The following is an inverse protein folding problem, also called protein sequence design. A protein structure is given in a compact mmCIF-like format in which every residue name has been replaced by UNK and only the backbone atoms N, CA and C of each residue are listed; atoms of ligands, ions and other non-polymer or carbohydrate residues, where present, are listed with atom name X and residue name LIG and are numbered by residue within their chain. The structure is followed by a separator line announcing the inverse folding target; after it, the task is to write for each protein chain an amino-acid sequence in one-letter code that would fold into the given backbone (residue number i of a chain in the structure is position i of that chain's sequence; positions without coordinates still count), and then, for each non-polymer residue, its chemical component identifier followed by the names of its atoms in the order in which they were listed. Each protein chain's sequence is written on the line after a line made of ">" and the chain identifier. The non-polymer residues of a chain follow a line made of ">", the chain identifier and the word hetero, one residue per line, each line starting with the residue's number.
data_IF_939905166100
#
_entry.id   IF_939905166100
#
_cell.length_a   1.000
_cell.length_b   1.000
_cell.length_c   1.000
_cell.angle_alpha   90.00
_cell.angle_beta   90.00
_cell.angle_gamma   90.00
#
_symmetry.space_group_name_H-M   'P 1'
#
loop_
_entity.id
_entity.type
_entity.pdbx_description
1 polymer ?
#
# COMPACT_ATOMS: atom_id res chain seq x y z
N UNK A 1 -40.48 -47.55 37.02
CA UNK A 1 -41.87 -48.17 37.21
C UNK A 1 -41.11 -49.00 38.54
N UNK A 2 -42.17 -49.03 39.82
CA UNK A 2 -41.75 -49.52 40.95
C UNK A 2 -41.67 -51.11 40.73
N UNK A 3 -40.44 -51.66 41.44
CA UNK A 3 -39.91 -53.57 41.24
C UNK A 3 -41.11 -54.04 42.25
N UNK A 4 -41.55 -55.15 41.87
CA UNK A 4 -42.42 -55.83 41.92
C UNK A 4 -41.74 -57.23 42.89
N UNK A 5 -41.87 -57.34 44.10
CA UNK A 5 -41.26 -58.15 45.24
C UNK A 5 -41.90 -59.53 45.21
N UNK A 6 -41.77 -60.40 45.67
CA UNK A 6 -41.80 -61.66 45.60
C UNK A 6 -42.67 -61.54 46.82
N UNK A 7 -44.40 -61.70 46.73
CA UNK A 7 -44.77 -61.97 48.04
C UNK A 7 -44.84 -63.51 48.23
N UNK A 8 -44.48 -63.49 50.03
CA UNK A 8 -44.68 -64.49 50.76
C UNK A 8 -45.07 -64.94 51.99
N UNK A 9 -46.56 -64.24 52.15
CA UNK A 9 -47.30 -64.56 52.84
C UNK A 9 -46.73 -64.31 54.60
N UNK A 10 -47.73 -65.27 55.19
CA UNK A 10 -46.93 -65.27 57.04
C UNK A 10 -45.79 -66.49 56.96
N UNK A 11 -44.77 -66.63 57.70
CA UNK A 11 -43.75 -67.91 58.21
C UNK A 11 -44.61 -68.85 58.38
N UNK A 12 -44.13 -70.22 58.15
CA UNK A 12 -44.81 -71.26 58.67
C UNK A 12 -44.60 -71.91 59.86
N UNK A 13 -45.29 -72.43 60.80
CA UNK A 13 -44.98 -72.96 62.15
C UNK A 13 -43.90 -74.33 62.24
N UNK A 14 -43.39 -74.20 61.54
CA UNK A 14 -43.05 -75.90 61.13
C UNK A 14 -41.29 -75.45 61.98
N UNK A 15 -40.88 -76.60 62.34
CA UNK A 15 -39.08 -76.40 63.50
C UNK A 15 -38.06 -76.90 61.92
N UNK A 16 -38.65 -77.07 60.51
CA UNK A 16 -37.70 -77.66 59.91
C UNK A 16 -37.84 -76.41 58.89
N UNK A 17 -36.76 -76.00 58.46
CA UNK A 17 -36.43 -74.68 58.27
C UNK A 17 -36.81 -74.70 56.26
N UNK A 18 -37.89 -73.30 56.13
CA UNK A 18 -38.48 -73.31 54.88
C UNK A 18 -37.30 -72.56 53.65
N UNK A 19 -36.69 -73.21 53.17
CA UNK A 19 -35.57 -73.14 52.34
C UNK A 19 -35.99 -72.53 50.78
N UNK A 20 -37.44 -72.29 50.31
CA UNK A 20 -38.14 -72.00 49.54
C UNK A 20 -38.35 -70.41 50.33
N UNK A 21 -38.93 -69.94 51.00
CA UNK A 21 -39.06 -68.90 51.72
C UNK A 21 -37.42 -67.95 51.76
N UNK A 22 -36.17 -68.84 52.68
CA UNK A 22 -35.05 -68.38 52.06
C UNK A 22 -34.32 -68.26 50.67
N UNK A 23 -35.00 -69.00 49.59
CA UNK A 23 -34.32 -68.59 48.53
C UNK A 23 -34.92 -67.36 48.01
N UNK A 24 -36.59 -67.09 48.30
CA UNK A 24 -37.03 -65.97 47.74
C UNK A 24 -36.72 -64.71 48.65
N UNK A 25 -36.25 -64.93 49.34
CA UNK A 25 -35.85 -63.93 50.68
C UNK A 25 -34.61 -63.65 49.97
N UNK A 26 -33.48 -63.99 49.30
CA UNK A 26 -32.54 -63.91 48.84
C UNK A 26 -32.56 -62.86 47.66
N UNK A 27 -33.51 -63.21 46.64
CA UNK A 27 -34.59 -62.83 45.38
C UNK A 27 -34.57 -61.21 45.89
N UNK A 28 -35.78 -61.57 46.91
CA UNK A 28 -36.15 -60.04 47.10
C UNK A 28 -34.48 -59.21 47.50
N UNK A 29 -33.97 -59.67 47.98
CA UNK A 29 -32.92 -58.61 48.56
C UNK A 29 -31.56 -58.12 47.20
N UNK A 30 -31.70 -59.62 46.46
CA UNK A 30 -30.56 -59.24 45.28
C UNK A 30 -31.63 -57.87 44.46
N UNK A 31 -33.27 -57.98 44.29
CA UNK A 31 -33.65 -56.64 43.32
C UNK A 31 -33.61 -55.69 44.00
N UNK A 32 -33.56 -55.81 45.25
CA UNK A 32 -33.41 -54.63 46.11
C UNK A 32 -32.61 -53.92 45.51
N UNK A 33 -31.54 -54.41 46.10
CA UNK A 33 -29.96 -53.99 45.30
C UNK A 33 -29.53 -53.38 44.49
N UNK A 34 -29.79 -54.38 42.90
CA UNK A 34 -30.10 -53.74 41.86
C UNK A 34 -31.10 -52.68 41.09
N UNK A 35 -32.39 -52.96 41.88
CA UNK A 35 -33.07 -51.37 41.87
C UNK A 35 -32.45 -50.08 42.51
N UNK A 36 -31.99 -50.17 43.52
CA UNK A 36 -31.15 -49.06 43.96
C UNK A 36 -29.92 -48.76 43.42
N UNK A 37 -28.82 -49.59 42.84
CA UNK A 37 -28.11 -49.47 41.79
C UNK A 37 -28.30 -48.98 40.45
N UNK A 38 -29.48 -49.71 40.04
CA UNK A 38 -29.78 -48.59 38.59
C UNK A 38 -30.69 -47.62 38.65
N UNK A 39 -30.89 -46.87 40.10
CA UNK A 39 -31.74 -45.72 40.31
C UNK A 39 -30.57 -44.75 40.36
N UNK A 40 -28.80 -45.72 41.44
CA UNK A 40 -28.20 -44.61 41.33
C UNK A 40 -27.59 -44.30 40.37
N UNK A 41 -27.28 -44.97 39.27
CA UNK A 41 -26.60 -44.83 37.86
C UNK A 41 -27.58 -44.10 36.75
N UNK A 42 -28.68 -44.30 36.92
CA UNK A 42 -29.84 -43.23 36.46
C UNK A 42 -29.65 -41.87 36.87
N UNK A 43 -29.73 -41.56 38.13
CA UNK A 43 -29.59 -40.31 38.79
C UNK A 43 -28.44 -39.63 37.93
N UNK A 44 -27.29 -40.38 37.85
CA UNK A 44 -25.79 -40.28 37.58
C UNK A 44 -25.66 -39.93 36.20
N UNK A 45 -26.22 -40.59 35.21
CA UNK A 45 -26.51 -40.38 34.13
C UNK A 45 -27.25 -39.06 33.95
N UNK A 46 -28.53 -38.85 34.76
CA UNK A 46 -29.05 -37.79 34.29
C UNK A 46 -28.18 -36.32 34.81
N UNK A 47 -27.65 -36.30 35.55
CA UNK A 47 -26.62 -35.49 36.11
C UNK A 47 -25.30 -35.01 35.08
N UNK A 48 -24.90 -35.54 34.92
CA UNK A 48 -23.54 -35.97 33.56
C UNK A 48 -24.60 -35.33 32.77
N UNK A 49 -25.56 -35.44 31.83
CA UNK A 49 -26.51 -34.54 31.02
C UNK A 49 -26.36 -33.66 30.69
N UNK A 50 -27.42 -33.24 31.96
CA UNK A 50 -27.13 -32.01 32.50
C UNK A 50 -25.61 -30.89 32.52
N UNK A 51 -25.50 -31.54 33.65
CA UNK A 51 -23.77 -30.78 33.11
C UNK A 51 -23.03 -30.84 31.99
N UNK A 52 -23.25 -31.53 31.08
CA UNK A 52 -23.22 -31.79 29.54
C UNK A 52 -23.78 -30.44 28.85
N UNK A 53 -25.08 -30.74 28.90
CA UNK A 53 -26.00 -29.29 28.60
C UNK A 53 -25.56 -28.30 28.99
N UNK A 54 -25.46 -27.39 30.20
CA UNK A 54 -24.77 -26.90 30.26
C UNK A 54 -23.05 -26.05 30.33
N UNK A 55 -22.43 -27.30 29.80
CA UNK A 55 -21.03 -26.74 29.39
C UNK A 55 -20.94 -26.36 27.86
N UNK A 56 -21.98 -27.05 27.53
CA UNK A 56 -22.58 -26.87 25.94
C UNK A 56 -23.20 -25.14 25.80
N UNK A 57 -24.24 -25.02 27.01
CA UNK A 57 -24.81 -23.35 26.84
C UNK A 57 -23.11 -22.16 26.87
N UNK A 58 -22.46 -22.71 27.98
CA UNK A 58 -21.24 -21.88 28.53
C UNK A 58 -20.10 -21.91 26.96
N UNK A 59 -20.32 -22.46 26.09
CA UNK A 59 -19.44 -22.91 25.00
C UNK A 59 -19.74 -21.86 23.83
N UNK A 60 -21.25 -22.21 23.30
CA UNK A 60 -21.76 -21.84 22.82
C UNK A 60 -22.29 -20.22 23.27
N UNK A 61 -22.33 -19.54 24.14
CA UNK A 61 -22.54 -18.05 24.09
C UNK A 61 -20.58 -17.44 24.70
N UNK A 62 -19.51 -18.62 24.63
CA UNK A 62 -18.76 -17.85 24.45
C UNK A 62 -17.74 -17.60 22.98
N UNK A 63 -18.19 -18.83 22.17
CA UNK A 63 -18.38 -18.64 20.80
C UNK A 63 -18.85 -17.41 20.31
N UNK A 64 -20.23 -17.07 20.71
CA UNK A 64 -20.96 -16.04 20.37
C UNK A 64 -20.23 -14.92 20.85
N UNK A 65 -19.67 -14.71 21.81
CA UNK A 65 -18.69 -13.67 22.13
C UNK A 65 -17.84 -12.96 21.49
N UNK A 66 -17.00 -14.01 21.16
CA UNK A 66 -15.54 -14.34 20.06
C UNK A 66 -16.23 -13.98 19.34
N UNK A 67 -16.91 -14.38 18.50
CA UNK A 67 -18.10 -13.91 16.97
C UNK A 67 -18.08 -12.75 16.89
N UNK A 68 -18.74 -12.25 18.10
CA UNK A 68 -18.99 -10.85 18.28
C UNK A 68 -17.83 -9.44 17.94
N UNK A 69 -16.54 -10.21 18.33
CA UNK A 69 -15.85 -9.35 18.84
C UNK A 69 -14.88 -9.13 17.95
N UNK A 70 -15.27 -9.94 16.49
CA UNK A 70 -14.48 -9.81 15.41
C UNK A 70 -15.09 -10.38 13.80
N UNK A 71 -16.05 -9.54 13.84
CA UNK A 71 -16.81 -9.49 12.32
C UNK A 71 -16.16 -10.08 11.19
N UNK A 72 -16.47 -11.01 10.74
CA UNK A 72 -15.63 -11.44 9.74
C UNK A 72 -16.25 -10.76 8.21
N UNK A 73 -17.36 -9.82 8.23
CA UNK A 73 -17.60 -8.87 7.50
C UNK A 73 -18.10 -7.93 8.04
N UNK A 74 -17.41 -6.64 7.15
CA UNK A 74 -17.51 -4.53 7.96
C UNK A 74 -17.19 -4.30 9.29
N UNK A 75 -16.33 -5.04 10.19
CA UNK A 75 -16.06 -5.10 11.51
C UNK A 75 -15.79 -3.18 11.81
N UNK A 76 -16.10 -2.88 12.76
CA UNK A 76 -16.44 -1.23 13.01
C UNK A 76 -15.29 -1.47 14.26
N UNK A 77 -14.01 -0.82 14.10
CA UNK A 77 -13.32 -0.58 15.13
C UNK A 77 -13.53 0.62 15.61
N UNK A 78 -13.92 0.85 16.99
CA UNK A 78 -14.45 2.42 17.78
C UNK A 78 -12.91 2.29 18.65
N UNK A 79 -11.61 3.08 18.53
CA UNK A 79 -10.22 3.44 19.87
C UNK A 79 -9.56 2.94 18.66
N UNK A 80 -8.63 2.21 19.76
CA UNK A 80 -7.05 2.04 18.93
C UNK A 80 -6.98 0.50 19.02
N UNK A 81 -6.61 0.07 17.96
CA UNK A 81 -6.34 -0.93 18.01
C UNK A 81 -4.87 -1.30 18.61
N UNK A 82 -4.69 -2.03 19.46
CA UNK A 82 -3.74 -1.93 20.49
C UNK A 82 -3.15 -3.14 20.73
N UNK A 83 -2.16 -4.13 21.33
CA UNK A 83 -2.06 -4.94 21.91
C UNK A 83 -0.97 -4.84 23.56
N UNK A 84 -1.77 -5.34 24.59
CA UNK A 84 -1.15 -4.90 25.60
C UNK A 84 -0.05 -6.07 25.99
N UNK A 85 0.90 -5.70 26.54
CA UNK A 85 2.07 -6.89 27.14
C UNK A 85 3.07 -7.72 26.15
N UNK A 86 2.80 -7.27 25.14
CA UNK A 86 3.78 -8.33 24.28
C UNK A 86 4.65 -6.85 23.10
N UNK A 87 5.81 -7.34 22.36
CA UNK A 87 6.18 -6.57 21.51
C UNK A 87 5.29 -6.96 20.60
N UNK A 88 4.93 -5.85 19.48
CA UNK A 88 4.02 -5.65 18.54
C UNK A 88 5.17 -5.59 17.32
N UNK A 89 5.17 -7.13 16.85
CA UNK A 89 5.99 -7.31 15.65
C UNK A 89 5.04 -7.79 14.56
N UNK A 90 4.89 -7.91 13.59
CA UNK A 90 4.27 -7.63 11.84
C UNK A 90 2.69 -7.19 12.79
N UNK A 91 2.99 -6.34 13.20
CA UNK A 91 1.18 -5.39 13.59
C UNK A 91 0.54 -5.33 12.36
N UNK A 92 -0.62 -5.46 11.40
CA UNK A 92 -0.84 -5.07 10.29
C UNK A 92 -0.34 -5.48 9.07
N UNK A 93 0.62 -6.28 9.38
CA UNK A 93 0.98 -7.46 8.31
C UNK A 93 -0.20 -8.32 7.26
N UNK A 94 -0.18 -7.82 5.87
CA UNK A 94 -0.79 -8.51 4.81
C UNK A 94 0.04 -9.27 4.14
N UNK A 95 -0.27 -10.72 4.58
CA UNK A 95 0.57 -12.00 4.11
C UNK A 95 -0.34 -12.20 2.51
N UNK A 96 0.21 -12.37 1.61
CA UNK A 96 0.03 -13.63 0.49
C UNK A 96 0.38 -14.53 1.03
N UNK A 97 -0.56 -15.61 1.23
CA UNK A 97 -0.57 -17.39 1.66
C UNK A 97 -1.39 -17.88 0.30
N UNK A 98 -0.44 -18.77 0.03
CA UNK A 98 -1.17 -19.19 -1.00
C UNK A 98 -0.93 -19.20 -2.31
N UNK A 99 -1.75 -19.82 -3.41
CA UNK A 99 -1.44 -19.38 -5.11
C UNK A 99 -2.06 -18.52 -5.41
N UNK A 100 -2.86 -17.27 -4.62
CA UNK A 100 -3.40 -16.20 -5.02
C UNK A 100 -2.86 -15.17 -5.02
N UNK A 101 -2.91 -13.99 -6.15
CA UNK A 101 -2.47 -12.82 -6.41
C UNK A 101 -2.05 -12.03 -4.91
N UNK A 102 -3.02 -12.26 -4.42
CA UNK A 102 -3.92 -11.70 -3.16
C UNK A 102 -3.66 -9.89 -3.34
N UNK A 103 -3.16 -8.81 -2.69
CA UNK A 103 -3.24 -7.83 -2.85
C UNK A 103 -2.56 -7.25 -4.14
N UNK A 104 -1.98 -7.97 -5.08
CA UNK A 104 -1.26 -7.85 -6.51
C UNK A 104 -2.53 -7.88 -7.61
N UNK A 105 -1.34 -7.07 -8.68
CA UNK A 105 -2.21 -7.20 -9.92
C UNK A 105 -1.64 -6.67 -11.02
N UNK A 106 -2.30 -6.06 -12.23
CA UNK A 106 -0.86 -6.34 -13.47
C UNK A 106 -0.80 -4.24 -12.95
N UNK A 107 0.59 -4.23 -13.77
CA UNK A 107 0.95 -2.44 -13.81
C UNK A 107 0.10 -1.81 -13.48
N UNK A 108 -0.67 -1.77 -14.76
CA UNK A 108 -1.84 -0.63 -15.41
C UNK A 108 -3.13 -0.50 -14.47
N UNK A 109 -3.78 -1.46 -13.83
CA UNK A 109 -4.65 -1.61 -13.05
C UNK A 109 -4.96 -0.83 -11.84
N UNK A 110 -3.91 -0.37 -11.35
CA UNK A 110 -3.94 0.21 -9.66
C UNK A 110 -4.85 1.02 -9.58
N UNK A 111 -5.66 1.49 -10.61
CA UNK A 111 -7.07 2.50 -10.35
C UNK A 111 -8.46 1.12 -10.36
N UNK A 112 -8.45 0.29 -10.60
CA UNK A 112 -9.27 -0.85 -10.96
C UNK A 112 -9.21 -2.14 -10.11
N UNK A 113 -8.46 -2.91 -10.49
CA UNK A 113 -8.66 -4.68 -9.97
C UNK A 113 -7.55 -4.62 -8.73
N UNK A 114 -6.79 -3.85 -8.31
CA UNK A 114 -5.95 -3.95 -7.13
C UNK A 114 -6.35 -3.52 -5.98
N UNK A 115 -6.77 -4.93 -4.95
CA UNK A 115 -7.21 -4.81 -3.85
C UNK A 115 -6.16 -4.07 -2.57
N UNK A 116 -6.00 -2.90 -2.34
CA UNK A 116 -4.99 -2.15 -1.80
C UNK A 116 -4.61 -2.67 -0.36
N UNK A 117 -3.64 -2.75 0.83
CA UNK A 117 -3.64 -3.30 2.01
C UNK A 117 -4.09 -2.43 2.49
N UNK A 118 -4.02 -0.83 2.47
CA UNK A 118 -4.77 0.06 3.43
C UNK A 118 -6.08 1.56 1.99
N UNK A 119 -6.45 1.31 2.43
CA UNK A 119 -7.58 2.05 1.63
C UNK A 119 -7.88 3.60 2.52
N UNK A 120 -7.66 4.90 2.11
CA UNK A 120 -8.13 5.81 2.64
C UNK A 120 -9.34 6.69 1.74
N UNK A 121 -10.40 6.20 1.85
CA UNK A 121 -11.67 6.74 0.83
C UNK A 121 -11.66 8.48 1.42
N UNK A 122 -11.90 9.29 0.29
CA UNK A 122 -11.61 10.50 0.61
C UNK A 122 -13.42 11.05 -0.07
N UNK A 123 -13.91 11.43 1.10
CA UNK A 123 -15.45 11.95 0.98
C UNK A 123 -15.56 13.02 0.14
N UNK A 124 -14.40 13.98 0.53
CA UNK A 124 -14.99 15.76 0.35
C UNK A 124 -13.24 16.25 -0.53
N UNK A 125 -13.53 17.16 -1.89
CA UNK A 125 -11.98 17.38 -2.56
C UNK A 125 -12.43 18.53 -1.96
N UNK A 126 -12.35 19.13 -0.61
CA UNK A 126 -12.03 20.30 0.14
C UNK A 126 -11.23 19.71 1.30
N UNK A 127 -11.14 18.49 1.66
CA UNK A 127 -10.39 17.98 2.91
C UNK A 127 -9.07 17.65 2.38
N UNK A 128 -8.28 17.60 3.14
CA UNK A 128 -6.79 16.61 3.13
C UNK A 128 -6.72 15.52 3.81
N UNK A 129 -6.69 14.13 3.63
CA UNK A 129 -6.91 12.61 4.08
C UNK A 129 -5.42 12.25 4.31
N UNK A 130 -5.26 11.83 5.42
CA UNK A 130 -3.75 11.35 6.24
C UNK A 130 -3.69 10.01 6.05
N UNK A 131 -2.91 9.68 5.24
CA UNK A 131 -2.32 7.76 5.38
C UNK A 131 -1.51 7.81 6.57
N UNK A 132 -0.42 8.41 6.99
CA UNK A 132 -0.08 8.11 7.78
C UNK A 132 0.94 9.22 8.54
N UNK A 133 0.94 9.33 9.93
CA UNK A 133 1.63 10.56 11.08
C UNK A 133 2.56 9.80 12.26
N UNK A 134 3.66 9.92 12.18
CA UNK A 134 4.36 9.88 13.24
C UNK A 134 4.74 11.09 14.15
N UNK A 135 4.55 10.75 15.23
CA UNK A 135 4.44 11.62 16.24
C UNK A 135 4.64 11.38 17.62
N UNK A 136 5.64 12.08 18.34
CA UNK A 136 6.13 11.85 19.72
C UNK A 136 4.76 12.49 20.46
N UNK A 137 4.26 11.83 21.12
CA UNK A 137 2.87 12.23 22.19
C UNK A 137 3.27 12.94 23.35
N UNK A 138 2.58 13.88 23.46
CA UNK A 138 2.38 14.81 24.38
C UNK A 138 3.80 16.24 24.15
N UNK A 139 4.72 16.05 22.95
CA UNK A 139 5.29 16.74 22.37
C UNK A 139 5.24 17.87 20.96
N UNK A 140 5.85 16.61 19.95
CA UNK A 140 5.34 17.37 18.33
C UNK A 140 4.94 15.89 17.52
N UNK A 141 4.23 16.73 16.73
CA UNK A 141 4.84 15.92 15.19
C UNK A 141 6.06 15.35 14.74
N UNK A 142 6.10 14.51 14.07
CA UNK A 142 7.67 14.26 13.46
C UNK A 142 7.69 14.29 11.81
N UNK A 143 6.62 13.71 11.23
CA UNK A 143 6.16 13.73 9.58
C UNK A 143 4.67 13.27 9.21
N UNK A 144 4.25 13.43 8.62
CA UNK A 144 2.89 12.99 8.08
C UNK A 144 2.94 12.90 6.52
N UNK A 145 1.98 11.80 6.02
CA UNK A 145 1.54 11.65 4.61
C UNK A 145 0.30 11.95 4.27
N UNK A 146 -0.25 13.01 3.46
CA UNK A 146 -1.79 13.55 3.44
C UNK A 146 -1.66 13.25 2.00
N UNK A 147 -3.04 13.29 1.42
CA UNK A 147 -3.63 13.03 -0.27
C UNK A 147 -4.32 14.63 0.17
N UNK A 148 -4.63 15.03 -0.93
CA UNK A 148 -5.46 16.50 -1.09
C UNK A 148 -6.28 16.21 -2.88
N UNK A 149 -7.29 16.47 -2.47
CA UNK A 149 -8.08 16.28 -4.24
C UNK A 149 -7.68 17.63 -4.81
N UNK A 150 -7.34 19.20 -4.00
CA UNK A 150 -7.15 19.87 -4.46
C UNK A 150 -8.24 20.74 -4.54
N UNK A 151 -9.39 20.99 -3.67
CA UNK A 151 -10.48 22.18 -3.53
C UNK A 151 -11.86 21.64 -4.28
N UNK A 152 -11.50 20.86 -5.37
CA UNK A 152 -12.60 20.89 -5.99
C UNK A 152 -12.59 19.81 -7.09
N UNK A 153 -13.79 18.95 -7.70
CA UNK A 153 -13.98 17.99 -8.65
C UNK A 153 -12.78 17.94 -9.90
N UNK A 154 -12.65 19.06 -9.91
CA UNK A 154 -11.64 18.97 -11.46
C UNK A 154 -10.10 19.19 -11.14
N UNK A 155 -9.78 19.60 -9.71
CA UNK A 155 -8.57 19.79 -9.38
C UNK A 155 -7.51 18.70 -9.28
N UNK A 156 -6.58 19.38 -9.80
CA UNK A 156 -5.46 18.50 -9.93
C UNK A 156 -5.16 17.26 -8.16
N UNK A 157 -5.38 16.24 -8.44
CA UNK A 157 -4.96 15.60 -7.26
C UNK A 157 -3.45 15.57 -6.33
N UNK A 158 -3.12 15.50 -5.27
CA UNK A 158 -1.98 16.02 -4.96
C UNK A 158 -1.58 14.83 -3.57
N UNK A 159 -0.25 14.46 -3.46
CA UNK A 159 0.31 13.72 -2.28
C UNK A 159 1.75 14.54 -1.91
N UNK A 160 1.20 14.88 -0.49
CA UNK A 160 2.45 15.81 0.19
C UNK A 160 2.96 14.85 1.67
N UNK A 161 3.83 15.44 1.75
CA UNK A 161 4.95 14.98 2.78
C UNK A 161 5.16 15.81 3.98
N UNK A 162 4.77 15.94 5.00
CA UNK A 162 4.76 17.28 6.09
C UNK A 162 6.68 15.97 7.16
N UNK A 163 7.45 17.22 6.84
CA UNK A 163 8.53 16.72 7.84
C UNK A 163 8.79 17.71 8.81
N UNK A 164 8.80 17.53 10.17
CA UNK A 164 9.01 18.79 11.31
C UNK A 164 8.18 19.50 11.44
N UNK A 165 8.48 20.83 11.60
CA UNK A 165 7.23 21.59 11.26
C UNK A 165 7.06 22.22 9.71
N UNK A 166 7.51 22.07 9.44
CA UNK A 166 6.91 22.56 7.75
C UNK A 166 6.63 21.41 7.01
N UNK A 167 4.96 22.30 6.77
CA UNK A 167 4.12 21.57 5.71
C UNK A 167 4.24 21.74 4.52
N UNK A 168 3.75 20.60 3.94
CA UNK A 168 3.86 20.55 2.26
C UNK A 168 5.19 20.30 2.19
N UNK A 169 6.42 19.76 2.87
CA UNK A 169 7.53 19.80 2.30
C UNK A 169 8.22 18.96 1.07
N UNK A 170 7.57 18.35 0.93
CA UNK A 170 7.91 17.47 -0.31
C UNK A 170 6.38 17.45 -0.59
N UNK A 171 5.93 17.89 -2.10
CA UNK A 171 4.65 17.72 -3.06
C UNK A 171 4.88 16.78 -4.31
N UNK A 172 4.37 15.96 -4.55
CA UNK A 172 4.04 15.39 -5.45
C UNK A 172 2.82 15.40 -6.51
N UNK A 173 2.53 16.06 -7.38
CA UNK A 173 1.62 16.87 -8.22
C UNK A 173 1.33 15.97 -9.45
N UNK A 174 0.14 16.05 -10.09
CA UNK A 174 -0.54 15.66 -11.41
C UNK A 174 0.99 16.34 -12.18
N UNK A 175 0.55 15.02 -13.58
CA UNK A 175 1.01 14.90 -14.11
C UNK A 175 3.05 14.87 -14.19
N UNK A 176 3.40 14.03 -12.94
CA UNK A 176 4.43 13.98 -12.55
C UNK A 176 5.37 14.92 -12.65
N UNK A 177 4.74 16.19 -11.87
CA UNK A 177 5.26 17.54 -11.15
C UNK A 177 6.21 17.08 -9.62
N UNK A 178 6.55 17.50 -9.26
CA UNK A 178 7.23 17.53 -7.92
C UNK A 178 7.79 18.92 -7.31
N UNK A 179 7.58 19.31 -6.16
CA UNK A 179 8.17 20.27 -5.40
C UNK A 179 9.10 19.95 -4.04
N UNK A 180 10.37 20.24 -3.72
CA UNK A 180 11.02 20.41 -3.08
C UNK A 180 11.12 21.58 -2.05
N UNK A 181 10.67 21.84 -0.83
CA UNK A 181 10.84 23.20 -0.25
C UNK A 181 12.14 23.52 0.48
N UNK A 182 12.79 22.38 -0.15
CA UNK A 182 14.51 22.76 -0.02
C UNK A 182 15.01 22.13 -0.82
N UNK A 183 16.72 21.97 -0.82
CA UNK A 183 17.50 21.70 -1.52
C UNK A 183 17.69 20.48 -1.82
N UNK A 184 17.42 19.91 -3.67
CA UNK A 184 18.10 18.51 -3.46
C UNK A 184 19.53 18.56 -3.54
N UNK A 185 20.36 17.18 -2.58
CA UNK A 185 20.95 17.12 -2.79
C UNK A 185 22.10 15.61 -3.45
N UNK A 186 22.88 15.79 -3.91
CA UNK A 186 23.08 14.51 -4.60
C UNK A 186 24.78 13.97 -4.29
N UNK A 187 24.84 12.71 -4.20
CA UNK A 187 25.83 11.94 -4.10
C UNK A 187 26.90 12.16 -4.92
N UNK A 188 28.29 12.21 -4.69
CA UNK A 188 29.29 12.60 -5.55
C UNK A 188 30.35 12.39 -5.08
N UNK A 189 30.75 11.23 -4.81
CA UNK A 189 32.17 10.76 -3.99
C UNK A 189 32.62 10.07 -5.31
N UNK A 190 34.10 9.90 -5.24
CA UNK A 190 34.77 9.25 -6.02
C UNK A 190 34.69 7.82 -5.93
N UNK A 191 34.49 7.82 -4.79
CA UNK A 191 34.32 5.57 -4.50
C UNK A 191 32.75 4.87 -5.13
N UNK A 192 32.40 5.66 -5.13
CA UNK A 192 31.07 5.65 -6.36
C UNK A 192 31.36 5.88 -7.35
N UNK A 193 32.37 6.04 -8.08
CA UNK A 193 32.62 6.63 -9.79
C UNK A 193 33.55 5.46 -10.16
N UNK A 194 33.57 5.28 -11.18
CA UNK A 194 34.90 4.68 -12.23
C UNK A 194 34.89 5.32 -13.73
N UNK A 195 35.66 4.76 -14.25
CA UNK A 195 36.11 5.31 -15.73
C UNK A 195 35.87 7.35 -15.91
N UNK A 196 36.42 7.88 -14.53
CA UNK A 196 36.20 9.14 -14.33
C UNK A 196 37.12 10.00 -15.78
N UNK A 197 36.79 10.10 -16.58
CA UNK A 197 37.16 10.84 -17.72
C UNK A 197 36.78 12.85 -17.42
N UNK A 198 37.74 13.57 -18.03
CA UNK A 198 36.89 15.20 -18.14
C UNK A 198 36.03 15.30 -19.52
N UNK A 199 35.29 15.97 -19.24
CA UNK A 199 34.75 16.67 -20.53
C UNK A 199 35.34 17.20 -21.28
N UNK A 200 35.28 16.84 -22.43
CA UNK A 200 36.13 18.27 -23.55
C UNK A 200 35.13 19.60 -23.99
N UNK A 201 36.08 20.40 -23.51
CA UNK A 201 35.48 21.77 -23.45
C UNK A 201 34.75 22.66 -24.87
N UNK A 202 36.10 22.18 -25.48
CA UNK A 202 35.41 22.41 -27.10
C UNK A 202 34.11 21.60 -27.81
N UNK A 203 34.03 20.56 -27.51
CA UNK A 203 33.25 19.71 -27.70
C UNK A 203 31.60 20.25 -27.53
N UNK A 204 31.64 20.68 -25.90
CA UNK A 204 30.83 21.18 -24.69
C UNK A 204 30.03 22.10 -25.19
N UNK A 205 31.24 23.14 -25.96
CA UNK A 205 30.76 24.39 -26.13
C UNK A 205 30.03 24.24 -27.60
N UNK A 206 30.53 23.45 -28.56
CA UNK A 206 29.87 23.25 -29.83
C UNK A 206 28.61 22.57 -29.66
N UNK A 207 28.34 21.63 -28.42
CA UNK A 207 27.29 21.22 -28.16
C UNK A 207 26.01 21.56 -27.80
N UNK A 208 26.23 22.74 -26.61
CA UNK A 208 25.46 23.65 -26.24
C UNK A 208 24.99 24.68 -26.94
N UNK A 209 25.85 25.26 -28.44
CA UNK A 209 25.46 26.01 -29.21
C UNK A 209 24.37 25.20 -30.20
N UNK A 210 24.10 23.94 -30.13
CA UNK A 210 23.28 23.54 -31.38
C UNK A 210 21.95 23.01 -30.49
N UNK A 211 22.06 22.93 -29.37
CA UNK A 211 20.88 22.69 -28.27
C UNK A 211 19.92 24.08 -29.03
N UNK A 212 18.57 23.40 -28.84
CA UNK A 212 17.22 24.63 -28.75
C UNK A 212 16.41 24.68 -27.82
N UNK A 213 16.69 25.62 -26.74
CA UNK A 213 15.88 26.19 -25.85
C UNK A 213 14.13 25.89 -26.50
N UNK A 214 13.22 25.78 -25.78
CA UNK A 214 11.92 25.76 -26.58
C UNK A 214 11.18 26.25 -25.12
N UNK A 215 9.94 26.56 -25.52
CA UNK A 215 8.94 27.09 -24.97
C UNK A 215 7.54 26.32 -25.20
N UNK A 216 6.67 25.38 -24.48
CA UNK A 216 6.14 24.78 -24.81
C UNK A 216 4.76 24.74 -23.81
N UNK A 217 3.32 24.36 -24.22
CA UNK A 217 2.38 24.12 -23.53
C UNK A 217 2.37 22.31 -23.63
N UNK A 218 1.83 22.19 -21.92
CA UNK A 218 1.84 20.28 -22.13
C UNK A 218 0.53 20.18 -22.37
N UNK A 219 0.26 19.14 -23.44
CA UNK A 219 -1.08 18.80 -23.66
C UNK A 219 -1.93 17.69 -22.81
N UNK A 220 -1.24 17.60 -21.36
CA UNK A 220 -1.42 17.32 -20.20
C UNK A 220 -2.48 18.15 -19.21
N UNK A 221 -1.88 19.17 -19.19
CA UNK A 221 -2.54 20.40 -18.41
C UNK A 221 -3.43 21.41 -19.14
N UNK A 222 -4.62 22.01 -18.35
CA UNK A 222 -5.45 22.87 -18.82
C UNK A 222 -5.10 23.95 -19.79
N UNK A 223 -6.02 23.85 -20.66
CA UNK A 223 -5.63 24.87 -22.17
C UNK A 223 -5.24 26.58 -21.18
N UNK A 224 -5.39 26.94 -20.16
CA UNK A 224 -4.96 28.35 -19.60
C UNK A 224 -3.59 28.06 -18.77
N UNK A 225 -2.89 27.19 -18.77
CA UNK A 225 -1.67 26.82 -18.14
C UNK A 225 -0.36 27.30 -18.55
N UNK A 226 -0.05 27.88 -17.37
CA UNK A 226 1.25 28.76 -17.86
C UNK A 226 2.28 28.09 -19.02
N UNK A 227 2.89 28.48 -19.62
CA UNK A 227 3.91 28.26 -20.68
C UNK A 227 5.14 27.18 -19.76
N UNK A 228 5.85 26.66 -20.37
CA UNK A 228 6.68 25.95 -19.61
C UNK A 228 7.99 26.26 -20.56
N UNK A 229 9.56 26.12 -20.26
CA UNK A 229 10.88 26.57 -20.82
C UNK A 229 11.01 25.51 -20.90
N UNK A 230 12.06 24.62 -21.87
CA UNK A 230 13.19 23.54 -21.87
C UNK A 230 13.65 23.47 -23.18
N UNK A 231 14.17 21.68 -22.95
CA UNK A 231 14.51 20.95 -24.41
C UNK A 231 13.50 20.11 -24.97
N UNK A 232 13.84 19.52 -26.04
CA UNK A 232 12.65 18.58 -26.59
C UNK A 232 13.82 17.39 -26.50
N UNK A 233 13.75 16.41 -25.69
CA UNK A 233 14.38 15.28 -25.46
C UNK A 233 15.34 14.48 -26.51
N UNK A 234 14.43 14.01 -27.65
CA UNK A 234 14.77 13.62 -28.99
C UNK A 234 15.85 14.44 -29.49
N UNK A 235 15.82 15.75 -29.18
CA UNK A 235 16.69 16.73 -30.17
C UNK A 235 18.40 16.72 -29.41
N UNK A 236 18.12 17.00 -27.72
CA UNK A 236 19.05 16.81 -26.81
C UNK A 236 19.68 15.64 -27.19
N UNK A 237 19.38 14.64 -27.39
CA UNK A 237 20.04 13.03 -26.91
C UNK A 237 21.17 13.08 -28.03
N UNK A 238 20.88 13.48 -29.18
CA UNK A 238 21.78 14.10 -30.31
C UNK A 238 23.32 14.84 -30.06
N UNK A 239 23.40 15.38 -29.07
CA UNK A 239 24.53 16.40 -28.49
C UNK A 239 24.78 15.83 -26.92
N UNK A 240 23.96 15.32 -26.24
CA UNK A 240 24.07 14.97 -24.62
C UNK A 240 23.24 13.43 -24.76
N UNK A 241 24.30 12.67 -25.37
CA UNK A 241 22.90 11.26 -24.74
C UNK A 241 23.29 11.12 -23.11
N UNK A 242 23.74 11.44 -22.29
CA UNK A 242 23.86 10.69 -21.06
C UNK A 242 22.67 12.04 -20.22
N UNK A 243 22.28 12.78 -20.75
CA UNK A 243 21.53 13.64 -20.20
C UNK A 243 19.77 13.00 -20.90
N UNK A 244 19.50 12.36 -21.29
CA UNK A 244 18.32 11.51 -21.71
C UNK A 244 18.32 10.45 -21.47
N UNK A 245 17.27 9.78 -20.64
CA UNK A 245 16.82 8.65 -20.56
C UNK A 245 15.32 7.97 -21.33
N UNK A 246 15.71 7.15 -22.05
CA UNK A 246 14.20 6.42 -22.99
C UNK A 246 14.93 6.31 -23.89
N UNK A 247 13.42 5.69 -25.18
CA UNK A 247 14.15 5.57 -26.27
C UNK A 247 13.12 6.68 -27.33
N UNK A 248 13.82 7.15 -28.55
CA UNK A 248 12.64 8.38 -29.19
C UNK A 248 11.79 6.97 -29.93
N UNK A 249 10.56 8.06 -29.82
CA UNK A 249 9.35 7.32 -30.11
C UNK A 249 9.22 5.84 -30.06
N UNK A 250 9.41 5.36 -28.84
CA UNK A 250 9.14 3.77 -27.73
C UNK A 250 7.73 4.18 -27.83
N UNK A 251 7.06 2.66 -27.89
CA UNK A 251 6.06 2.59 -27.24
C UNK A 251 5.93 1.81 -26.30
N UNK A 252 4.66 1.63 -25.51
CA UNK A 252 4.40 0.82 -23.99
C UNK A 252 3.06 0.08 -24.08
N UNK A 253 2.75 -1.04 -24.56
CA UNK A 253 1.57 -1.65 -24.35
C UNK A 253 1.11 -1.31 -23.30
N UNK A 254 -0.58 -0.60 -22.89
CA UNK A 254 -1.30 -0.45 -22.02
C UNK A 254 -2.37 -0.87 -22.51
N UNK A 255 -2.90 -1.23 -20.80
CA UNK A 255 -4.41 -1.86 -21.00
C UNK A 255 -5.11 -1.06 -20.23
N UNK A 256 -6.14 -0.61 -20.53
CA UNK A 256 -7.21 0.15 -20.08
C UNK A 256 -8.88 -0.17 -20.78
N UNK A 257 -9.72 -0.44 -19.63
CA UNK A 257 -11.06 -0.76 -19.46
C UNK A 257 -11.96 0.43 -20.70
N UNK A 258 -12.43 -0.15 -21.94
CA UNK A 258 -13.20 0.97 -22.68
C UNK A 258 -15.05 0.53 -21.95
N UNK A 259 -15.63 1.29 -21.52
CA UNK A 259 -17.23 0.99 -21.71
C UNK A 259 -17.62 1.67 -19.78
N UNK A 260 -18.42 1.25 -19.57
CA UNK A 260 -19.26 1.61 -17.86
C UNK A 260 -18.01 1.16 -17.10
N UNK A 261 -17.08 1.98 -16.42
CA UNK A 261 -16.17 1.51 -15.35
C UNK A 261 -17.18 2.17 -14.10
N UNK A 262 -18.13 2.14 -13.72
CA UNK A 262 -18.84 2.78 -12.31
C UNK A 262 -18.87 1.65 -11.52
N UNK A 263 -18.64 2.02 -10.62
CA UNK A 263 -18.30 0.14 -9.41
C UNK A 263 -19.86 0.23 -9.00
N UNK A 264 -20.27 -1.03 -9.65
CA UNK A 264 -21.92 -1.44 -8.89
C UNK A 264 -21.78 -2.40 -8.19
N UNK A 265 -22.74 -2.36 -7.16
CA UNK A 265 -22.51 -3.81 -6.02
C UNK A 265 -23.19 -4.68 -6.64
N UNK A 266 -22.39 -5.91 -6.61
CA UNK A 266 -22.81 -7.35 -7.23
C UNK A 266 -24.73 -7.19 -7.34
N UNK A 267 -25.26 -7.39 -8.05
CA UNK A 267 -26.86 -7.69 -8.68
C UNK A 267 -27.27 -6.50 -8.60
N UNK A 268 -27.01 -5.16 -8.49
CA UNK A 268 -27.50 -3.67 -8.27
C UNK A 268 -26.63 -2.78 -9.84
N UNK A 269 -27.08 -4.10 -10.76
CA UNK A 269 -26.18 -3.12 -11.90
C UNK A 269 -27.71 -3.24 -12.79
N UNK A 270 -27.48 -1.99 -13.40
CA UNK A 270 -28.22 -1.63 -14.35
C UNK A 270 -28.62 -2.77 -15.29
N UNK A 271 -30.06 -2.89 -15.78
CA UNK A 271 -30.58 -3.92 -16.68
C UNK A 271 -29.60 -3.58 -18.00
N UNK A 272 -28.92 -2.62 -18.69
CA UNK A 272 -28.25 -2.62 -19.65
C UNK A 272 -26.78 -2.26 -19.42
N UNK A 273 -26.41 -2.79 -17.85
CA UNK A 273 -24.98 -2.55 -17.93
C UNK A 273 -23.85 -3.50 -18.90
N UNK A 274 -23.16 -3.18 -19.63
CA UNK A 274 -22.30 -4.11 -19.97
C UNK A 274 -20.96 -4.04 -19.23
N UNK A 275 -20.18 -4.89 -18.87
CA UNK A 275 -18.89 -4.93 -18.03
C UNK A 275 -17.57 -3.92 -19.22
N UNK A 276 -17.03 -3.43 -18.46
CA UNK A 276 -16.00 -2.89 -19.48
C UNK A 276 -15.18 -3.97 -19.62
N UNK A 277 -14.45 -3.72 -21.00
CA UNK A 277 -13.93 -4.72 -21.84
C UNK A 277 -12.14 -4.15 -21.48
N UNK A 278 -11.27 -5.12 -21.33
CA UNK A 278 -10.12 -4.69 -21.32
C UNK A 278 -9.79 -4.61 -22.59
N UNK A 279 -8.99 -3.36 -23.12
CA UNK A 279 -8.46 -3.10 -24.75
C UNK A 279 -7.42 -2.93 -24.58
N UNK A 280 -6.56 -3.08 -25.47
CA UNK A 280 -4.84 -2.78 -25.34
C UNK A 280 -4.74 -1.83 -26.15
N UNK A 281 -3.57 -0.71 -25.74
CA UNK A 281 -3.61 0.45 -26.46
C UNK A 281 -1.90 0.75 -26.33
N UNK A 282 -0.87 1.23 -27.38
CA UNK A 282 -0.04 1.81 -27.86
C UNK A 282 -0.22 2.82 -26.67
N UNK A 283 0.77 3.03 -25.84
CA UNK A 283 0.70 4.78 -25.36
C UNK A 283 2.07 4.88 -25.80
N UNK A 284 2.55 5.90 -25.95
CA UNK A 284 4.31 6.72 -26.11
C UNK A 284 4.82 6.61 -24.86
N UNK A 285 5.83 5.65 -24.34
CA UNK A 285 6.90 5.89 -23.72
C UNK A 285 7.53 6.94 -24.41
N UNK A 286 7.72 7.99 -23.15
CA UNK A 286 8.27 9.28 -22.50
C UNK A 286 9.66 9.21 -22.68
N UNK A 287 10.56 10.00 -22.76
CA UNK A 287 11.60 9.93 -22.75
C UNK A 287 12.19 11.07 -21.39
N UNK A 288 12.75 11.18 -20.75
CA UNK A 288 13.15 12.46 -19.83
C UNK A 288 14.26 12.79 -19.69
N UNK A 289 14.53 14.24 -19.41
CA UNK A 289 15.52 15.09 -19.45
C UNK A 289 16.34 15.38 -17.91
N UNK A 290 17.52 15.04 -17.61
CA UNK A 290 18.31 15.88 -16.85
C UNK A 290 19.13 16.86 -16.48
N UNK A 291 18.75 18.10 -16.76
CA UNK A 291 18.27 19.36 -16.83
C UNK A 291 19.53 19.91 -15.54
N UNK A 292 19.70 18.92 -14.74
CA UNK A 292 20.77 19.29 -13.46
C UNK A 292 22.08 18.85 -14.44
N UNK A 293 22.03 18.12 -14.62
CA UNK A 293 23.46 17.43 -15.78
C UNK A 293 23.90 18.33 -16.23
N UNK A 294 23.17 19.25 -17.21
CA UNK A 294 23.52 19.95 -18.04
C UNK A 294 24.85 21.07 -17.46
N UNK A 295 25.15 21.16 -16.13
CA UNK A 295 25.85 22.15 -15.36
C UNK A 295 26.39 21.93 -15.49
N UNK A 296 27.49 20.54 -15.42
CA UNK A 296 28.73 20.15 -15.27
C UNK A 296 29.33 20.46 -17.20
N UNK A 297 28.45 20.43 -18.03
CA UNK A 297 28.76 20.51 -19.78
C UNK A 297 28.90 22.42 -19.55
N UNK A 298 28.05 23.14 -19.16
CA UNK A 298 28.15 24.64 -19.17
C UNK A 298 29.54 25.15 -18.57
N UNK A 299 29.48 24.40 -17.63
CA UNK A 299 31.28 24.84 -16.43
C UNK A 299 32.09 24.31 -17.60
N UNK A 300 32.15 23.40 -17.99
CA UNK A 300 33.23 23.20 -19.62
C UNK A 300 33.29 24.21 -20.88
N UNK A 301 32.35 24.13 -20.92
CA UNK A 301 31.97 25.07 -22.13
C UNK A 301 32.43 26.35 -21.63
N UNK A 302 32.00 26.98 -20.44
CA UNK A 302 32.64 28.01 -20.56
C UNK A 302 33.94 28.69 -20.00
N UNK A 303 35.00 27.45 -19.69
CA UNK A 303 36.19 27.17 -19.32
C UNK A 303 37.03 27.76 -20.65
N UNK A 304 36.41 26.96 -21.77
CA UNK A 304 36.58 26.68 -23.47
C UNK A 304 36.58 28.53 -23.61
N UNK A 305 35.38 28.91 -23.54
CA UNK A 305 35.20 30.50 -23.81
C UNK A 305 35.74 31.37 -23.34
N UNK A 306 36.17 30.95 -22.16
CA UNK A 306 37.54 32.03 -20.95
C UNK A 306 38.44 31.81 -21.95
N UNK A 307 38.95 30.66 -22.16
CA UNK A 307 40.41 30.65 -22.83
C UNK A 307 40.14 31.22 -24.03
N UNK A 308 39.63 31.35 -24.57
CA UNK A 308 39.73 31.67 -26.48
C UNK A 308 38.91 33.47 -26.23
N UNK A 309 38.44 33.75 -25.04
CA UNK A 309 38.18 35.04 -24.26
C UNK A 309 39.90 35.86 -24.43
N UNK A 310 40.51 35.11 -23.32
CA UNK A 310 41.63 35.77 -23.42
C UNK A 310 42.60 35.78 -24.13
N UNK A 311 42.91 34.40 -25.02
CA UNK A 311 43.86 34.07 -25.93
C UNK A 311 43.27 35.58 -27.56
N UNK A 312 42.04 35.94 -27.90
CA UNK A 312 41.46 37.19 -28.29
C UNK A 312 42.08 38.52 -27.27
N UNK A 313 41.70 38.88 -26.34
CA UNK A 313 42.21 39.84 -25.38
C UNK A 313 43.79 40.09 -25.79
N UNK A 314 44.69 38.92 -25.82
CA UNK A 314 46.10 39.31 -25.72
C UNK A 314 46.83 39.38 -27.26
N UNK A 315 45.65 38.95 -27.93
CA UNK A 315 45.88 39.11 -29.38
C UNK A 315 45.69 40.71 -29.86
N UNK A 316 44.67 41.31 -29.08
CA UNK A 316 44.08 42.67 -29.54
C UNK A 316 45.73 43.55 -28.81
N UNK A 317 45.58 43.38 -27.72
CA UNK A 317 47.09 43.97 -26.83
C UNK A 317 48.36 43.83 -27.42
N UNK A 318 48.92 42.62 -28.73
CA UNK A 318 49.71 42.66 -29.02
C UNK A 318 49.87 43.43 -30.60
N UNK A 319 48.35 43.78 -31.01
CA UNK A 319 48.33 44.26 -32.45
C UNK A 319 47.95 46.03 -31.86
N UNK A 320 47.76 46.37 -30.43
CA UNK A 320 47.65 47.60 -30.20
C UNK A 320 49.45 48.55 -29.69
N UNK A 321 49.77 47.08 -29.27
CA UNK A 321 51.54 48.12 -29.04
C UNK A 321 52.20 47.70 -30.58
N UNK A 322 51.91 47.42 -31.44
CA UNK A 322 52.61 48.35 -32.98
C UNK A 322 51.33 48.75 -33.82
N UNK A 323 51.23 49.79 -33.58
CA UNK A 323 50.32 50.98 -34.27
C UNK A 323 51.22 50.82 -35.99
N UNK A 324 50.87 49.91 -36.77
CA UNK A 324 50.92 50.58 -38.13
C UNK A 324 51.24 51.99 -38.70
N UNK A 325 52.55 51.34 -38.52
CA UNK A 325 53.60 53.03 -39.84
C UNK A 325 52.73 53.24 -40.71
N UNK A 326 52.41 54.49 -41.18
CA UNK A 326 51.97 54.98 -42.23
C UNK A 326 52.83 55.02 -43.68
N UNK A 327 52.58 54.00 -44.69
CA UNK A 327 53.45 54.11 -46.05
C UNK A 327 53.59 55.61 -46.27
N UNK A 328 55.01 55.63 -46.05
CA UNK A 328 55.80 56.81 -46.82
C UNK A 328 55.97 56.74 -48.25
#
# INVERSE_FOLDING_TARGET
>A
MAIQLINLGTPPKGEDGDTNRTAHNKCNDNFTNLDSRATTAQAGADSANQLAGTAKSTADAAKATADRALPKANPLFTGSISKIGVPNEFCYCVSNTGTDRGIGGSWGEWTQGRTPAIQVDAMSNVSAYMLARFTRWGARHLAAIDAYEGGSGSSAPQLHFHVGGSQNAFQFLEGGNAVFAGTLTQNSDYRIKQDVVGIDPAAAASSLRSVRPVEYSDNREPQDAPRRAGMIAHELAQSFPLLVEGAKDAVRRSVRLEGDTTPYMPGTEPVDYKPPTQVEYDEPALQNVNYVGLVPYLIAAWKHTDDLLQQAIARITALEQHPSEPPG
#
